data_IF_913874945475
#
_entry.id   IF_913874945475
#
_cell.length_a   1.000
_cell.length_b   1.000
_cell.length_c   1.000
_cell.angle_alpha   90.00
_cell.angle_beta   90.00
_cell.angle_gamma   90.00
#
_symmetry.space_group_name_H-M   'P 1'
#
loop_
_entity.id
_entity.type
_entity.pdbx_description
1 polymer ?
#
# COMPACT_ATOMS: atom_id res chain seq x y z
N UNK A 1 -92.26 -47.29 -33.79
CA UNK A 1 -91.91 -46.08 -33.73
C UNK A 1 -90.19 -45.62 -33.32
N UNK A 2 -89.58 -46.27 -32.55
CA UNK A 2 -88.37 -45.98 -32.05
C UNK A 2 -87.04 -46.04 -33.46
N UNK A 3 -86.99 -46.21 -34.07
CA UNK A 3 -85.98 -46.60 -35.18
C UNK A 3 -86.13 -45.44 -36.48
N UNK A 4 -87.42 -44.60 -36.28
CA UNK A 4 -87.24 -43.62 -37.17
C UNK A 4 -86.99 -42.39 -36.16
N UNK A 5 -86.91 -42.17 -34.74
CA UNK A 5 -86.39 -40.96 -34.24
C UNK A 5 -84.61 -41.47 -34.15
N UNK A 6 -84.36 -42.26 -34.14
CA UNK A 6 -82.28 -42.41 -33.70
C UNK A 6 -82.19 -42.09 -34.91
N UNK A 7 -82.37 -42.58 -36.00
CA UNK A 7 -82.32 -42.16 -37.90
C UNK A 7 -82.16 -40.77 -38.23
N UNK A 8 -83.31 -39.76 -37.85
CA UNK A 8 -83.54 -38.50 -37.73
C UNK A 8 -82.53 -37.72 -36.32
N UNK A 9 -82.17 -38.23 -35.38
CA UNK A 9 -81.15 -38.21 -34.17
C UNK A 9 -79.56 -38.00 -35.29
N UNK A 10 -79.47 -39.12 -35.73
CA UNK A 10 -78.29 -39.65 -36.33
C UNK A 10 -78.13 -38.26 -37.14
N UNK A 11 -79.18 -37.87 -38.64
CA UNK A 11 -79.08 -37.40 -39.40
C UNK A 11 -78.81 -35.71 -39.35
N UNK A 12 -79.71 -35.80 -37.95
CA UNK A 12 -79.26 -33.99 -37.39
C UNK A 12 -77.75 -34.19 -36.91
N UNK A 13 -77.00 -35.17 -36.29
CA UNK A 13 -75.90 -34.51 -35.82
C UNK A 13 -74.90 -35.03 -37.00
N UNK A 14 -75.06 -35.61 -38.11
CA UNK A 14 -74.24 -35.59 -39.15
C UNK A 14 -74.07 -34.17 -40.12
N UNK A 15 -75.39 -33.69 -39.96
CA UNK A 15 -75.61 -32.34 -40.56
C UNK A 15 -74.23 -31.28 -39.78
N UNK A 16 -75.10 -30.94 -38.69
CA UNK A 16 -74.40 -30.85 -37.37
C UNK A 16 -72.61 -30.59 -37.52
N UNK A 17 -71.98 -31.88 -37.84
CA UNK A 17 -70.75 -31.89 -37.55
C UNK A 17 -70.01 -32.01 -38.66
N UNK A 18 -70.56 -31.58 -40.24
CA UNK A 18 -70.67 -31.31 -41.67
C UNK A 18 -70.34 -30.02 -41.64
N UNK A 19 -71.51 -28.80 -41.06
CA UNK A 19 -70.95 -27.19 -40.45
C UNK A 19 -69.89 -26.74 -39.74
N UNK A 20 -69.38 -27.80 -39.34
CA UNK A 20 -68.55 -26.92 -38.33
C UNK A 20 -67.02 -27.42 -38.83
N UNK A 21 -66.81 -28.09 -39.78
CA UNK A 21 -65.47 -28.30 -41.02
C UNK A 21 -65.92 -27.06 -41.90
N UNK A 22 -65.85 -25.69 -41.62
CA UNK A 22 -65.21 -24.79 -42.75
C UNK A 22 -63.96 -24.47 -42.46
N UNK A 23 -63.32 -25.13 -43.29
CA UNK A 23 -62.29 -25.38 -44.10
C UNK A 23 -61.28 -24.43 -43.82
N UNK A 24 -60.56 -24.35 -43.08
CA UNK A 24 -59.75 -23.52 -43.21
C UNK A 24 -58.52 -24.41 -44.24
N UNK A 25 -58.33 -23.46 -45.65
CA UNK A 25 -57.34 -23.32 -46.21
C UNK A 25 -55.93 -23.39 -45.98
N UNK A 26 -55.65 -24.84 -45.98
CA UNK A 26 -54.20 -25.13 -45.34
C UNK A 26 -53.26 -24.48 -46.33
N UNK A 27 -52.52 -22.84 -45.58
CA UNK A 27 -51.69 -22.03 -45.84
C UNK A 27 -50.72 -23.13 -45.62
N UNK A 28 -49.79 -23.18 -46.27
CA UNK A 28 -48.37 -23.62 -45.86
C UNK A 28 -47.38 -22.75 -45.22
N UNK A 29 -47.53 -21.39 -45.95
CA UNK A 29 -47.09 -20.28 -45.31
C UNK A 29 -48.18 -19.28 -44.95
N UNK A 30 -48.33 -18.68 -43.21
CA UNK A 30 -48.78 -17.90 -42.88
C UNK A 30 -48.30 -16.58 -42.76
N UNK A 31 -48.89 -15.21 -43.97
CA UNK A 31 -48.74 -14.29 -43.84
C UNK A 31 -49.40 -13.38 -42.35
N UNK A 32 -48.74 -13.24 -41.34
CA UNK A 32 -49.25 -12.48 -39.73
C UNK A 32 -49.13 -11.42 -40.03
N UNK A 33 -49.88 -10.58 -39.46
CA UNK A 33 -50.05 -9.17 -38.74
C UNK A 33 -48.95 -8.51 -38.03
N UNK A 34 -49.07 -7.26 -37.62
CA UNK A 34 -48.40 -6.73 -36.78
C UNK A 34 -48.19 -7.59 -35.29
N UNK A 35 -47.45 -7.58 -34.34
CA UNK A 35 -47.86 -7.50 -33.09
C UNK A 35 -48.77 -6.96 -32.10
N UNK A 36 -49.63 -7.49 -31.20
CA UNK A 36 -50.52 -6.70 -30.00
C UNK A 36 -50.33 -7.52 -29.25
N UNK A 37 -49.58 -6.25 -28.05
CA UNK A 37 -49.53 -6.51 -26.62
C UNK A 37 -51.05 -6.97 -26.27
N UNK A 38 -51.34 -8.14 -25.77
CA UNK A 38 -52.38 -8.27 -24.97
C UNK A 38 -52.34 -8.86 -23.46
N UNK A 39 -51.35 -8.80 -23.01
CA UNK A 39 -50.59 -8.58 -21.63
C UNK A 39 -48.93 -7.92 -21.68
N UNK A 40 -49.60 -6.63 -21.09
CA UNK A 40 -48.23 -5.58 -20.68
C UNK A 40 -47.05 -6.73 -19.61
N UNK A 41 -45.25 -6.85 -19.97
CA UNK A 41 -44.61 -7.32 -19.23
C UNK A 41 -45.01 -6.55 -17.85
N UNK A 42 -44.56 -7.17 -16.72
CA UNK A 42 -44.32 -6.33 -15.95
C UNK A 42 -42.96 -7.02 -14.76
N UNK A 43 -42.27 -6.40 -13.79
CA UNK A 43 -41.21 -6.75 -13.32
C UNK A 43 -41.69 -8.45 -12.35
N UNK A 44 -42.50 -8.53 -12.18
CA UNK A 44 -43.55 -9.61 -11.70
C UNK A 44 -43.67 -10.86 -12.36
N UNK A 45 -43.98 -10.40 -13.52
CA UNK A 45 -44.93 -11.62 -14.37
C UNK A 45 -44.66 -11.08 -16.08
N UNK A 46 -44.34 -12.23 -16.54
CA UNK A 46 -44.07 -12.46 -18.06
C UNK A 46 -45.26 -11.31 -18.95
N UNK A 47 -45.04 -10.92 -19.80
CA UNK A 47 -46.33 -10.50 -20.60
C UNK A 47 -46.13 -11.25 -22.20
N UNK A 48 -47.56 -11.10 -22.86
CA UNK A 48 -47.66 -11.90 -24.24
C UNK A 48 -48.55 -10.66 -25.28
N UNK A 49 -47.53 -11.07 -26.32
CA UNK A 49 -48.13 -10.54 -27.31
C UNK A 49 -48.47 -11.84 -28.12
N UNK A 50 -49.64 -11.29 -29.57
CA UNK A 50 -50.04 -11.67 -30.43
C UNK A 50 -50.23 -11.35 -31.84
N UNK A 51 -49.68 -12.29 -32.70
CA UNK A 51 -50.49 -11.48 -33.89
C UNK A 51 -51.30 -12.60 -35.23
N UNK A 52 -51.97 -12.23 -35.74
CA UNK A 52 -53.43 -12.96 -36.61
C UNK A 52 -52.50 -13.43 -38.01
N UNK A 53 -53.25 -14.25 -38.49
CA UNK A 53 -52.77 -14.37 -39.73
C UNK A 53 -54.23 -13.63 -40.65
N UNK A 54 -54.23 -12.74 -41.53
CA UNK A 54 -54.99 -12.13 -42.07
C UNK A 54 -55.79 -12.73 -42.86
N UNK A 55 -55.14 -13.76 -43.07
CA UNK A 55 -55.90 -14.71 -44.24
C UNK A 55 -57.00 -15.74 -43.83
N UNK A 56 -56.80 -16.64 -42.48
CA UNK A 56 -57.21 -17.46 -42.13
C UNK A 56 -57.50 -17.25 -40.37
N UNK A 57 -57.47 -16.52 -40.29
CA UNK A 57 -57.12 -16.23 -38.00
C UNK A 57 -56.75 -16.59 -37.69
N UNK A 58 -55.89 -18.09 -37.92
CA UNK A 58 -54.47 -17.88 -37.28
C UNK A 58 -53.82 -17.49 -36.07
N UNK A 59 -54.02 -17.50 -34.80
CA UNK A 59 -52.92 -16.95 -33.69
C UNK A 59 -51.74 -17.59 -33.88
N UNK A 60 -50.76 -16.55 -33.68
CA UNK A 60 -49.54 -17.02 -33.02
C UNK A 60 -49.03 -15.93 -31.76
N UNK A 61 -48.80 -16.73 -30.49
CA UNK A 61 -48.62 -16.20 -29.29
C UNK A 61 -46.86 -15.90 -28.77
N UNK A 62 -46.66 -15.22 -28.16
CA UNK A 62 -45.13 -14.95 -27.79
C UNK A 62 -45.08 -14.34 -26.82
N UNK A 63 -44.35 -14.97 -25.50
CA UNK A 63 -43.99 -14.42 -24.75
C UNK A 63 -42.77 -13.20 -24.45
N UNK A 64 -43.13 -11.95 -23.89
CA UNK A 64 -42.47 -11.01 -23.48
C UNK A 64 -41.48 -11.13 -21.98
N UNK A 65 -40.26 -11.49 -21.99
CA UNK A 65 -40.26 -11.00 -21.01
C UNK A 65 -40.22 -10.09 -19.48
N UNK A 66 -39.97 -10.78 -19.05
CA UNK A 66 -40.43 -9.83 -17.24
C UNK A 66 -39.00 -8.50 -18.08
N UNK A 67 -40.19 -7.32 -17.03
CA UNK A 67 -39.43 -5.89 -16.90
C UNK A 67 -38.17 -6.09 -15.90
N UNK A 68 -37.26 -5.48 -16.12
CA UNK A 68 -36.11 -4.82 -14.66
C UNK A 68 -36.67 -4.12 -13.66
N UNK A 69 -36.33 -4.43 -12.62
CA UNK A 69 -36.78 -3.60 -11.78
C UNK A 69 -36.27 -2.12 -11.53
N UNK A 70 -37.32 -1.59 -11.65
CA UNK A 70 -37.18 0.14 -10.87
C UNK A 70 -36.67 0.33 -9.66
N UNK A 71 -35.49 0.84 -9.35
CA UNK A 71 -34.47 1.09 -8.11
C UNK A 71 -33.78 2.21 -8.13
N UNK A 72 -34.24 3.02 -7.17
CA UNK A 72 -33.99 4.24 -7.24
C UNK A 72 -32.84 4.74 -6.45
N UNK A 73 -32.57 3.96 -5.28
CA UNK A 73 -31.92 3.92 -4.44
C UNK A 73 -31.23 2.04 -3.60
N UNK A 74 -30.33 2.43 -3.44
CA UNK A 74 -29.55 1.43 -2.68
C UNK A 74 -28.63 1.35 -1.58
N UNK A 75 -29.37 0.93 -0.58
CA UNK A 75 -28.79 0.80 0.89
C UNK A 75 -27.22 -0.46 0.75
N UNK A 76 -26.04 0.31 1.09
CA UNK A 76 -25.44 -1.13 1.04
C UNK A 76 -25.15 -1.91 2.33
N UNK A 77 -26.08 -3.06 2.78
CA UNK A 77 -26.07 -3.83 3.71
C UNK A 77 -24.14 -4.83 3.94
N UNK A 78 -23.79 -4.66 3.33
CA UNK A 78 -22.61 -5.48 3.13
C UNK A 78 -21.57 -4.32 2.35
N UNK A 79 -20.06 -3.56 3.16
CA UNK A 79 -19.36 -2.87 1.63
C UNK A 79 -18.13 -4.25 1.88
N UNK A 80 -17.58 -3.77 0.36
CA UNK A 80 -17.00 -4.64 -0.07
C UNK A 80 -15.52 -4.26 0.23
N UNK A 81 -14.40 -5.60 0.16
CA UNK A 81 -13.14 -5.35 0.88
C UNK A 81 -12.52 -6.54 -0.91
N UNK A 82 -10.92 -5.99 -0.25
CA UNK A 82 -9.88 -6.28 -1.30
C UNK A 82 -10.97 -7.29 -2.40
N UNK A 83 -10.90 -8.46 -1.45
CA UNK A 83 -11.44 -10.06 -1.68
C UNK A 83 -12.64 -10.49 -1.69
N UNK A 84 -13.34 -9.65 -0.98
CA UNK A 84 -15.15 -10.07 -0.85
C UNK A 84 -15.89 -9.38 -1.79
N UNK A 85 -16.86 -9.61 -2.09
CA UNK A 85 -17.91 -9.02 -2.16
C UNK A 85 -18.75 -8.67 -1.32
N UNK A 86 -19.03 -7.65 -1.92
CA UNK A 86 -20.08 -6.56 -0.88
C UNK A 86 -21.52 -7.02 -1.59
N UNK A 87 -22.57 -6.32 -0.74
CA UNK A 87 -24.36 -6.49 -1.22
C UNK A 87 -24.89 -5.10 -0.89
N UNK A 88 -25.48 -5.01 -1.74
CA UNK A 88 -26.56 -4.11 -1.67
C UNK A 88 -27.90 -4.60 -1.68
N UNK A 89 -28.91 -3.76 -1.43
CA UNK A 89 -30.17 -3.55 -1.42
C UNK A 89 -31.08 -3.05 -1.91
N UNK A 90 -31.91 -3.10 -2.61
CA UNK A 90 -33.11 -1.61 -2.95
C UNK A 90 -34.56 -2.39 -3.55
N UNK A 91 -35.38 -1.19 -3.24
CA UNK A 91 -36.55 -1.45 -2.75
C UNK A 91 -37.41 -0.88 -4.24
N UNK A 92 -38.08 -2.32 -5.13
CA UNK A 92 -38.91 -1.99 -6.96
C UNK A 92 -39.57 -0.80 -6.36
N UNK A 93 -39.54 0.32 -6.91
CA UNK A 93 -40.77 1.46 -7.08
C UNK A 93 -41.73 1.08 -7.60
N UNK A 94 -41.91 -0.16 -8.53
CA UNK A 94 -43.22 -0.74 -9.64
C UNK A 94 -44.30 -1.72 -8.56
N UNK A 95 -43.04 -2.77 -7.84
CA UNK A 95 -43.62 -3.59 -7.57
C UNK A 95 -43.50 -3.85 -6.06
N UNK A 96 -42.46 -2.91 -5.15
CA UNK A 96 -42.37 -3.13 -3.86
C UNK A 96 -41.37 -4.57 -3.63
N UNK A 97 -40.76 -4.78 -3.97
CA UNK A 97 -40.05 -6.49 -3.44
C UNK A 97 -38.91 -5.87 -3.33
N UNK A 98 -37.79 -6.08 -2.35
CA UNK A 98 -36.42 -5.95 -2.41
C UNK A 98 -35.62 -7.12 -3.15
N UNK A 99 -34.73 -6.25 -3.83
CA UNK A 99 -33.94 -6.73 -4.96
C UNK A 99 -32.49 -6.81 -4.12
N UNK A 100 -31.95 -7.93 -4.17
CA UNK A 100 -30.32 -7.59 -3.73
C UNK A 100 -29.35 -7.69 -4.60
N UNK A 101 -28.59 -7.05 -4.54
CA UNK A 101 -27.37 -6.94 -6.11
C UNK A 101 -26.15 -7.40 -5.11
N UNK A 102 -25.40 -8.04 -5.18
CA UNK A 102 -23.93 -8.37 -5.41
C UNK A 102 -22.89 -6.78 -5.58
N UNK A 103 -21.99 -6.21 -5.02
CA UNK A 103 -21.06 -5.77 -5.07
C UNK A 103 -19.98 -6.21 -5.52
N UNK A 104 -19.40 -5.84 -6.52
CA UNK A 104 -18.32 -6.80 -6.90
C UNK A 104 -16.71 -6.36 -6.05
N UNK A 105 -16.10 -7.65 -5.60
CA UNK A 105 -14.99 -6.67 -4.58
C UNK A 105 -14.02 -6.15 -5.18
N UNK A 106 -13.46 -5.24 -4.22
CA UNK A 106 -12.52 -4.03 -4.82
C UNK A 106 -11.18 -3.86 -5.40
N UNK A 107 -10.54 -5.53 -5.06
CA UNK A 107 -9.19 -5.55 -5.73
C UNK A 107 -8.44 -5.54 -4.88
N UNK A 108 -7.09 -5.69 -4.73
CA UNK A 108 -6.19 -5.40 -4.26
C UNK A 108 -5.42 -3.76 -5.27
N UNK A 109 -4.99 -2.55 -4.37
CA UNK A 109 -4.56 -1.28 -5.45
C UNK A 109 -3.22 -1.41 -4.45
N UNK A 110 -2.07 -1.49 -5.35
CA UNK A 110 -0.87 -1.17 -4.81
C UNK A 110 -0.62 -0.10 -4.71
N UNK A 111 0.19 0.52 -4.22
CA UNK A 111 0.86 1.63 -3.65
C UNK A 111 2.08 2.32 -4.22
N UNK A 112 2.36 2.93 -4.95
CA UNK A 112 3.53 3.57 -5.48
C UNK A 112 4.55 3.08 -4.77
N UNK A 113 5.79 2.63 -5.86
CA UNK A 113 7.06 2.40 -4.96
C UNK A 113 7.10 0.46 -4.15
N UNK A 114 8.41 0.20 -4.01
CA UNK A 114 8.02 -1.17 -3.28
C UNK A 114 8.99 -1.13 -1.49
N UNK A 115 8.67 -1.41 -1.10
CA UNK A 115 8.75 -2.16 0.87
C UNK A 115 9.97 -3.21 0.44
N UNK A 116 11.48 -3.38 1.05
CA UNK A 116 12.37 -4.13 1.04
C UNK A 116 12.16 -4.60 2.45
N UNK A 117 12.36 -5.75 2.29
CA UNK A 117 12.77 -6.64 3.20
C UNK A 117 14.24 -7.08 2.77
N UNK A 118 14.46 -7.71 3.99
CA UNK A 118 16.06 -8.42 3.50
C UNK A 118 16.34 -9.20 2.45
N UNK A 119 15.46 -10.12 1.61
CA UNK A 119 15.34 -10.82 0.99
C UNK A 119 14.52 -10.91 -0.08
N UNK A 120 13.59 -9.90 0.29
CA UNK A 120 12.24 -9.63 -0.58
C UNK A 120 11.87 -8.83 -0.86
N UNK A 121 11.42 -8.02 -2.27
CA UNK A 121 10.69 -6.72 -2.49
C UNK A 121 9.24 -6.81 -2.29
N UNK A 122 8.16 -5.90 -2.05
CA UNK A 122 6.97 -6.30 -3.09
C UNK A 122 6.66 -4.89 -2.31
N UNK A 123 5.35 -4.39 -2.86
CA UNK A 123 4.02 -3.70 -2.83
C UNK A 123 3.34 -3.94 -2.31
N UNK A 124 2.52 -2.35 -1.34
CA UNK A 124 1.91 -2.64 0.14
C UNK A 124 0.42 -2.50 -1.12
N UNK A 125 -0.71 -3.22 -0.39
CA UNK A 125 -2.00 -2.86 -1.32
C UNK A 125 -2.31 -2.10 -0.09
N UNK A 126 -3.16 -0.53 -0.84
CA UNK A 126 -3.75 0.45 -0.15
C UNK A 126 -4.27 0.14 0.68
N UNK A 127 -5.27 -0.72 0.49
CA UNK A 127 -6.12 -0.99 1.62
C UNK A 127 -6.45 -1.99 2.46
N UNK A 128 -5.31 -2.98 2.27
CA UNK A 128 -5.04 -4.11 3.23
C UNK A 128 -3.58 -4.53 3.56
N UNK A 129 -3.32 -5.32 4.18
CA UNK A 129 -1.76 -5.49 4.75
C UNK A 129 -1.32 -6.41 3.84
N UNK A 130 -1.86 -6.88 2.62
CA UNK A 130 -1.38 -8.12 1.56
C UNK A 130 -0.10 -7.39 0.98
N UNK A 131 0.93 -8.22 1.04
CA UNK A 131 1.91 -8.24 0.04
C UNK A 131 1.74 -8.26 -1.75
N UNK A 132 2.06 -7.27 -2.28
CA UNK A 132 1.46 -7.64 -4.11
C UNK A 132 2.87 -7.90 -4.68
N UNK A 133 2.84 -8.37 -5.50
CA UNK A 133 4.38 -8.47 -6.72
C UNK A 133 5.55 -9.21 -5.79
N UNK A 134 5.26 -9.72 -4.75
CA UNK A 134 6.42 -10.35 -3.92
C UNK A 134 7.53 -10.92 -4.69
N UNK A 135 8.87 -10.52 -4.61
CA UNK A 135 10.11 -11.27 -5.66
C UNK A 135 11.43 -11.12 -4.47
N UNK A 136 12.46 -11.84 -5.11
CA UNK A 136 13.49 -11.91 -4.67
C UNK A 136 14.19 -11.06 -5.03
N UNK A 137 15.14 -10.21 -4.24
CA UNK A 137 16.10 -8.68 -5.05
C UNK A 137 16.87 -9.69 -6.13
N UNK A 138 16.74 -8.54 -7.12
CA UNK A 138 17.83 -8.84 -8.43
C UNK A 138 18.94 -7.91 -8.41
N UNK A 139 20.11 -8.07 -7.83
CA UNK A 139 21.27 -7.63 -7.72
C UNK A 139 21.67 -7.50 -8.77
N UNK A 140 22.45 -5.91 -8.92
CA UNK A 140 23.15 -5.76 -10.03
C UNK A 140 24.56 -4.67 -9.08
N UNK A 141 25.54 -4.43 -8.96
CA UNK A 141 26.67 -4.16 -8.57
C UNK A 141 26.27 -3.60 -7.15
N UNK A 142 25.80 -4.93 -6.09
CA UNK A 142 25.08 -4.98 -4.81
C UNK A 142 23.71 -3.79 -4.77
N UNK A 143 23.54 -3.51 -6.00
CA UNK A 143 22.28 -3.11 -5.52
C UNK A 143 20.58 -3.37 -6.10
N UNK A 144 19.68 -3.67 -5.44
CA UNK A 144 18.45 -4.07 -6.52
C UNK A 144 17.98 -3.19 -6.88
N UNK A 145 17.92 -3.27 -8.49
CA UNK A 145 17.30 -2.40 -9.59
C UNK A 145 15.83 -2.42 -9.56
N UNK A 146 14.89 -2.92 -8.30
CA UNK A 146 13.50 -2.67 -8.50
C UNK A 146 13.40 -1.69 -7.61
N UNK A 147 13.68 -2.06 -6.14
CA UNK A 147 13.19 -1.39 -4.72
C UNK A 147 14.26 -0.59 -4.24
N UNK A 148 15.76 -0.93 -4.77
CA UNK A 148 17.08 -0.17 -4.10
C UNK A 148 17.43 -0.45 -3.35
N UNK A 149 17.44 -1.45 -2.59
CA UNK A 149 17.86 -2.46 -1.67
C UNK A 149 19.51 -2.86 -1.77
N UNK A 150 20.16 -2.76 -0.91
CA UNK A 150 21.14 -3.25 -0.79
C UNK A 150 21.54 -3.95 0.00
N UNK A 151 22.34 -5.10 -0.20
CA UNK A 151 22.89 -6.36 1.06
C UNK A 151 23.69 -5.41 1.88
N UNK A 152 23.59 -5.79 3.30
CA UNK A 152 24.14 -5.18 4.44
C UNK A 152 25.64 -5.92 4.70
N UNK A 153 26.64 -5.24 3.76
CA UNK A 153 28.02 -5.82 4.57
C UNK A 153 28.61 -4.83 5.63
N UNK A 154 28.86 -5.41 6.57
CA UNK A 154 29.22 -5.06 7.99
C UNK A 154 31.06 -4.65 8.10
N UNK A 155 31.24 -3.69 8.44
CA UNK A 155 32.89 -3.21 8.21
C UNK A 155 33.82 -3.98 9.38
N UNK A 156 34.87 -4.58 8.78
CA UNK A 156 36.27 -5.21 9.98
C UNK A 156 36.46 -4.36 10.14
N UNK A 157 36.34 -4.41 11.47
CA UNK A 157 36.96 -2.69 12.25
C UNK A 157 38.32 -2.79 12.44
N UNK A 158 39.18 -2.19 12.52
CA UNK A 158 40.24 -2.01 13.57
C UNK A 158 40.82 -1.18 14.39
N UNK A 159 41.38 -1.92 15.52
CA UNK A 159 41.25 -1.01 16.52
C UNK A 159 43.04 -0.96 17.13
N UNK A 160 43.01 -0.03 17.95
CA UNK A 160 44.29 0.20 18.45
C UNK A 160 44.25 0.32 20.13
N UNK A 161 45.14 -0.44 20.68
CA UNK A 161 44.84 -0.16 22.35
C UNK A 161 45.73 0.46 22.81
N UNK A 162 44.56 1.67 23.45
CA UNK A 162 45.10 2.93 24.31
C UNK A 162 46.08 2.93 25.40
N UNK A 163 46.69 3.90 26.17
CA UNK A 163 47.41 3.85 27.09
C UNK A 163 46.38 3.41 28.42
N UNK A 164 45.41 3.59 28.43
CA UNK A 164 45.11 3.66 30.00
C UNK A 164 44.25 1.68 29.63
N UNK A 165 44.22 1.26 28.66
CA UNK A 165 44.02 -0.46 29.00
C UNK A 165 42.93 -0.44 28.55
N UNK A 166 42.10 0.66 27.48
CA UNK A 166 40.88 0.40 26.40
C UNK A 166 41.14 0.64 24.95
N UNK A 167 40.08 -0.05 24.62
CA UNK A 167 40.57 0.00 22.90
C UNK A 167 39.84 1.31 22.38
N UNK A 168 40.43 2.02 21.34
CA UNK A 168 39.91 2.92 20.31
C UNK A 168 39.47 2.27 18.96
N UNK A 169 38.62 2.56 17.90
CA UNK A 169 38.38 2.01 16.82
C UNK A 169 39.36 2.99 15.55
N UNK A 170 39.57 2.82 14.93
CA UNK A 170 40.84 3.25 14.35
C UNK A 170 40.25 3.18 12.54
N UNK A 171 39.41 2.46 11.97
CA UNK A 171 38.73 2.40 10.97
C UNK A 171 38.45 0.76 10.28
N UNK A 172 38.62 0.48 9.15
CA UNK A 172 38.07 -0.91 8.65
C UNK A 172 38.94 -1.05 7.42
N UNK A 173 39.13 -2.30 7.48
CA UNK A 173 39.46 -3.09 6.06
C UNK A 173 39.05 -3.44 4.85
N UNK A 174 38.13 -3.89 5.10
CA UNK A 174 36.76 -4.23 3.54
C UNK A 174 36.21 -3.01 3.03
N UNK A 175 36.47 -2.78 1.97
CA UNK A 175 36.28 -2.02 0.98
C UNK A 175 34.87 -1.78 0.92
N UNK A 176 33.92 -3.01 0.70
CA UNK A 176 32.82 -3.08 0.22
C UNK A 176 31.14 -2.89 1.65
N UNK A 177 31.91 -2.64 2.84
CA UNK A 177 31.41 -2.32 3.91
C UNK A 177 30.43 -1.12 3.76
N UNK A 178 29.03 -1.19 4.09
CA UNK A 178 27.95 -0.26 3.55
C UNK A 178 27.71 -0.13 5.23
N UNK A 179 27.42 -0.60 6.06
CA UNK A 179 27.38 -0.87 7.79
C UNK A 179 28.72 -0.97 8.03
N UNK A 180 28.50 -0.04 9.57
CA UNK A 180 29.63 0.36 10.87
C UNK A 180 28.87 -0.26 12.03
N UNK A 181 29.29 -1.22 12.57
CA UNK A 181 28.72 -1.59 13.96
C UNK A 181 29.93 -1.64 15.08
N UNK A 182 30.14 -0.16 15.90
CA UNK A 182 30.88 -0.09 17.00
C UNK A 182 30.69 -1.32 18.06
N UNK A 183 31.49 -2.09 18.71
CA UNK A 183 31.18 -2.89 19.74
C UNK A 183 31.22 -2.17 21.02
N UNK A 184 30.95 -2.98 22.53
CA UNK A 184 31.37 -2.44 23.68
C UNK A 184 32.35 -2.67 24.06
N UNK A 185 33.09 -4.34 22.99
CA UNK A 185 34.40 -4.33 23.28
C UNK A 185 34.80 -5.18 22.34
N UNK A 186 36.16 -5.84 22.68
CA UNK A 186 36.92 -6.24 21.89
C UNK A 186 37.97 -6.94 22.94
N UNK A 187 38.20 -8.41 22.18
CA UNK A 187 39.15 -8.97 22.76
C UNK A 187 39.10 -8.67 24.20
N UNK A 188 37.79 -8.83 24.87
CA UNK A 188 37.15 -9.11 25.98
C UNK A 188 37.32 -7.65 26.58
N UNK A 189 37.99 -6.69 26.25
CA UNK A 189 39.17 -5.50 26.82
C UNK A 189 37.51 -4.04 25.77
N UNK A 190 37.54 -3.50 26.94
CA UNK A 190 35.80 -2.49 26.20
C UNK A 190 37.00 -1.63 25.58
N UNK A 191 36.14 -1.25 24.23
CA UNK A 191 36.13 -0.30 23.56
C UNK A 191 35.50 1.30 23.88
N UNK A 192 36.41 1.92 23.90
CA UNK A 192 35.80 3.82 24.61
C UNK A 192 35.40 4.72 23.96
N UNK A 193 36.28 4.64 22.59
CA UNK A 193 36.45 5.74 21.58
C UNK A 193 36.49 5.49 19.83
N UNK A 194 35.59 5.82 19.26
CA UNK A 194 35.89 6.08 18.07
C UNK A 194 37.33 7.21 17.62
N UNK A 195 38.37 6.81 16.70
CA UNK A 195 39.71 7.59 16.45
C UNK A 195 39.23 8.99 15.47
N UNK A 196 39.92 9.53 15.34
CA UNK A 196 39.83 10.83 14.58
C UNK A 196 39.62 10.40 12.53
N UNK A 197 38.94 10.97 12.39
CA UNK A 197 38.64 10.31 11.03
C UNK A 197 38.69 8.72 10.56
N UNK A 198 37.97 8.01 11.63
CA UNK A 198 37.94 6.86 11.18
C UNK A 198 37.42 6.20 10.26
N UNK A 199 36.61 6.50 9.87
CA UNK A 199 35.64 6.67 8.72
C UNK A 199 35.19 7.87 7.89
N UNK A 200 35.98 8.69 7.86
CA UNK A 200 36.27 9.68 7.15
C UNK A 200 36.02 9.64 5.51
N UNK A 201 35.52 9.99 5.07
CA UNK A 201 35.03 10.22 3.55
C UNK A 201 34.57 8.59 3.05
N UNK A 202 34.28 8.35 3.83
CA UNK A 202 33.38 6.67 3.50
C UNK A 202 31.81 6.58 2.70
N UNK A 203 31.71 7.22 1.51
CA UNK A 203 30.02 7.46 1.29
C UNK A 203 29.37 6.27 1.12
N UNK A 204 30.15 5.23 1.28
CA UNK A 204 29.10 4.05 0.87
C UNK A 204 28.65 3.58 2.51
N UNK A 205 28.98 3.91 3.63
CA UNK A 205 28.94 3.76 5.12
C UNK A 205 27.61 4.49 4.74
N UNK A 206 26.15 3.46 4.91
CA UNK A 206 24.94 3.78 5.03
C UNK A 206 24.40 3.90 6.60
N UNK A 207 24.97 2.89 7.09
CA UNK A 207 24.35 2.57 8.88
C UNK A 207 25.61 2.62 9.65
N UNK A 208 25.33 3.42 10.69
CA UNK A 208 26.28 3.34 12.27
C UNK A 208 25.44 3.04 12.98
N UNK A 209 26.27 2.19 14.29
CA UNK A 209 25.53 1.66 15.22
C UNK A 209 26.53 1.77 16.35
N UNK A 210 26.20 2.15 17.13
CA UNK A 210 26.73 2.51 18.35
C UNK A 210 26.66 1.83 19.78
N UNK A 211 27.79 1.00 20.94
CA UNK A 211 27.13 0.25 21.52
C UNK A 211 26.90 1.15 22.65
N UNK A 212 26.57 1.11 23.87
CA UNK A 212 26.66 1.43 25.20
C UNK A 212 28.10 1.31 25.67
N UNK A 213 28.96 2.01 26.21
CA UNK A 213 30.21 1.96 26.86
C UNK A 213 31.23 2.80 25.54
N UNK A 214 30.76 3.32 24.54
CA UNK A 214 31.67 4.19 23.97
C UNK A 214 31.60 5.84 24.22
N UNK A 215 32.71 6.35 24.90
CA UNK A 215 32.50 7.30 25.69
C UNK A 215 33.04 8.57 25.13
N UNK A 216 33.67 8.43 23.65
CA UNK A 216 33.85 9.47 23.06
C UNK A 216 34.34 9.36 21.33
N UNK A 217 33.83 10.41 20.64
CA UNK A 217 33.64 10.16 18.95
C UNK A 217 34.72 11.62 18.68
N UNK A 218 36.08 11.07 18.25
CA UNK A 218 37.31 12.25 17.77
C UNK A 218 36.76 12.73 16.59
N UNK A 219 37.10 14.08 16.23
CA UNK A 219 37.34 14.63 15.28
C UNK A 219 37.39 13.92 13.83
N UNK A 220 35.84 14.43 13.27
CA UNK A 220 35.24 14.32 11.66
C UNK A 220 35.62 13.12 12.11
N UNK A 221 35.41 11.80 12.56
CA UNK A 221 35.11 10.31 12.82
C UNK A 221 34.23 10.17 11.75
N UNK A 222 32.88 9.97 11.44
CA UNK A 222 31.86 9.93 10.50
C UNK A 222 31.65 10.84 9.92
N UNK A 223 32.35 12.29 9.16
CA UNK A 223 32.36 13.37 8.46
C UNK A 223 32.47 12.85 6.64
N UNK A 224 31.70 13.41 6.03
CA UNK A 224 31.21 12.71 4.58
C UNK A 224 30.89 11.26 4.51
N UNK A 225 30.38 10.74 5.64
CA UNK A 225 29.46 9.46 5.50
C UNK A 225 28.19 9.54 4.75
N UNK A 226 27.86 8.30 4.41
CA UNK A 226 26.78 7.74 3.57
C UNK A 226 25.38 7.56 4.46
N UNK A 227 25.45 8.17 5.87
CA UNK A 227 24.34 7.95 6.91
C UNK A 227 23.24 8.00 7.08
N UNK A 228 22.05 7.73 6.64
CA UNK A 228 20.73 7.96 6.98
C UNK A 228 20.38 8.40 8.09
N UNK A 229 20.65 7.71 9.25
CA UNK A 229 20.35 7.99 10.39
C UNK A 229 21.12 7.88 11.41
N UNK A 230 21.11 8.17 12.93
CA UNK A 230 22.10 8.27 13.81
C UNK A 230 21.47 8.49 15.02
N UNK A 231 21.72 7.05 15.75
CA UNK A 231 21.41 7.59 17.75
C UNK A 231 22.97 7.24 17.93
N UNK A 232 23.19 8.53 19.19
CA UNK A 232 24.03 8.60 19.73
C UNK A 232 23.79 7.99 21.24
N UNK A 233 24.15 7.22 21.40
CA UNK A 233 24.13 6.67 22.64
C UNK A 233 24.64 7.28 24.03
N UNK A 234 24.05 7.33 25.39
CA UNK A 234 23.64 7.74 26.51
C UNK A 234 25.20 7.48 27.28
N UNK A 235 26.07 6.76 27.16
CA UNK A 235 27.55 6.61 27.33
C UNK A 235 28.28 7.45 27.12
N UNK A 236 27.76 8.27 25.71
CA UNK A 236 28.82 9.08 24.88
C UNK A 236 28.89 10.35 25.37
N UNK A 237 29.82 11.51 26.44
CA UNK A 237 29.93 11.72 27.09
C UNK A 237 31.07 13.59 26.19
N UNK A 238 31.43 12.91 25.45
CA UNK A 238 32.15 13.27 24.28
C UNK A 238 31.89 13.51 22.50
N UNK A 239 31.39 14.13 22.41
CA UNK A 239 31.72 14.51 20.26
C UNK A 239 32.11 15.83 19.98
N UNK A 240 33.49 15.31 19.09
CA UNK A 240 34.50 16.23 19.09
C UNK A 240 33.82 17.47 17.55
N UNK A 241 34.98 17.93 17.22
CA UNK A 241 34.62 18.82 16.04
C UNK A 241 34.26 18.58 14.48
N UNK A 242 33.33 18.35 13.84
CA UNK A 242 32.57 18.09 12.51
C UNK A 242 32.22 16.51 12.72
N UNK A 243 32.51 15.79 13.83
CA UNK A 243 32.17 14.32 14.08
C UNK A 243 31.22 13.59 12.71
N UNK A 244 30.21 14.51 12.58
CA UNK A 244 29.29 14.23 11.43
C UNK A 244 29.00 14.72 10.49
N UNK A 245 29.84 16.12 9.92
CA UNK A 245 30.20 17.12 9.45
C UNK A 245 29.79 16.84 7.53
N UNK A 246 29.16 17.14 6.75
CA UNK A 246 29.32 16.73 5.52
C UNK A 246 28.48 15.50 4.91
N UNK A 247 27.44 14.86 6.02
CA UNK A 247 26.80 13.60 5.76
C UNK A 247 25.66 14.23 5.31
N UNK A 248 25.28 14.08 3.57
CA UNK A 248 24.36 14.51 3.00
C UNK A 248 23.28 13.91 3.07
N UNK A 249 23.35 12.66 3.31
CA UNK A 249 21.77 11.76 3.58
C UNK A 249 21.62 11.42 4.78
N UNK A 250 22.07 11.94 5.56
CA UNK A 250 21.41 12.11 7.28
C UNK A 250 20.52 12.97 6.93
N UNK A 251 19.16 12.13 7.58
CA UNK A 251 17.85 12.22 7.86
C UNK A 251 17.02 13.00 9.11
N UNK A 252 17.94 11.77 10.03
CA UNK A 252 17.47 12.27 11.24
C UNK A 252 18.56 11.40 12.40
N UNK A 253 18.52 12.22 13.62
CA UNK A 253 18.76 12.34 14.57
C UNK A 253 18.56 12.43 15.99
N UNK A 254 18.83 10.89 16.90
CA UNK A 254 18.36 10.95 18.15
C UNK A 254 19.96 11.57 19.11
N UNK A 255 19.99 12.46 19.55
CA UNK A 255 20.93 12.50 20.53
C UNK A 255 21.19 11.95 21.84
N UNK A 256 22.52 11.99 22.55
CA UNK A 256 22.48 11.41 24.01
C UNK A 256 22.48 11.94 24.37
N UNK A 257 21.49 11.93 25.49
CA UNK A 257 21.91 12.51 26.89
C UNK A 257 23.27 13.05 27.48
N UNK A 258 24.07 12.05 27.42
CA UNK A 258 25.55 12.21 28.36
C UNK A 258 26.39 13.65 27.52
N UNK A 259 26.02 14.21 26.43
CA UNK A 259 26.40 14.97 25.54
C UNK A 259 26.02 16.48 26.04
N UNK A 260 26.84 17.30 26.87
CA UNK A 260 26.45 18.72 27.16
C UNK A 260 26.66 19.69 25.90
N UNK A 261 27.28 19.30 25.13
CA UNK A 261 27.62 20.05 23.99
C UNK A 261 27.22 19.73 22.50
N UNK A 262 26.25 19.91 21.44
CA UNK A 262 27.09 20.27 20.00
C UNK A 262 28.15 20.96 19.51
N UNK A 263 29.04 20.08 19.28
CA UNK A 263 30.12 21.01 19.43
C UNK A 263 30.34 21.57 17.61
N UNK A 264 31.77 22.31 17.20
CA UNK A 264 31.91 22.69 16.56
C UNK A 264 31.80 22.10 14.96
N UNK A 265 31.02 22.79 14.39
CA UNK A 265 30.89 21.97 12.95
C UNK A 265 30.35 20.09 12.92
N UNK A 266 29.29 19.97 13.97
CA UNK A 266 28.92 18.41 13.91
C UNK A 266 28.23 17.83 13.14
N UNK A 267 27.43 18.62 13.00
CA UNK A 267 26.33 18.41 11.61
C UNK A 267 26.39 19.66 10.73
N UNK A 268 27.64 20.29 10.01
CA UNK A 268 27.19 21.42 9.01
C UNK A 268 27.57 20.61 8.11
N UNK A 269 26.95 21.41 7.03
CA UNK A 269 26.13 21.14 5.34
C UNK A 269 26.03 19.19 5.70
N UNK A 270 24.75 18.84 6.54
CA UNK A 270 23.80 17.98 6.51
C UNK A 270 22.37 18.32 6.12
N UNK A 271 22.79 18.22 4.73
CA UNK A 271 21.40 19.48 3.85
C UNK A 271 20.21 18.26 3.78
N UNK A 272 20.13 17.32 4.47
CA UNK A 272 19.31 16.75 4.68
C UNK A 272 18.40 16.18 5.88
N UNK A 273 19.22 16.38 6.70
CA UNK A 273 18.63 16.52 8.41
C UNK A 273 17.90 17.73 8.32
N UNK A 274 16.23 16.98 8.35
CA UNK A 274 15.21 17.59 8.57
C UNK A 274 15.11 18.16 10.06
N UNK A 275 15.36 17.39 11.21
CA UNK A 275 14.78 17.15 12.20
C UNK A 275 15.40 16.66 13.28
N UNK A 276 16.35 17.61 14.58
CA UNK A 276 16.97 17.08 15.50
C UNK A 276 15.97 17.66 16.99
N UNK A 277 15.89 16.50 17.86
CA UNK A 277 15.49 16.77 19.33
C UNK A 277 16.64 16.86 20.46
N UNK A 278 16.97 18.25 20.70
CA UNK A 278 17.91 18.53 21.55
C UNK A 278 17.75 18.17 22.72
N UNK A 279 18.12 17.38 23.92
CA UNK A 279 17.72 16.78 24.92
C UNK A 279 17.80 18.14 25.54
N UNK A 280 17.55 17.75 27.53
CA UNK A 280 17.49 18.78 28.24
C UNK A 280 19.26 18.93 28.90
N UNK A 281 19.82 17.92 28.30
CA UNK A 281 21.55 17.71 28.74
C UNK A 281 22.58 18.64 28.47
N UNK A 282 21.70 19.32 26.93
CA UNK A 282 22.59 20.01 26.36
C UNK A 282 22.62 21.88 26.52
N UNK A 283 23.93 22.18 26.87
CA UNK A 283 23.90 23.25 27.38
C UNK A 283 24.30 24.40 26.30
N UNK A 284 25.00 23.74 25.74
CA UNK A 284 25.40 25.36 24.10
C UNK A 284 25.58 24.39 22.90
N UNK A 285 25.47 24.91 21.51
CA UNK A 285 25.57 25.05 20.57
C UNK A 285 26.48 25.47 19.49
N UNK A 286 27.92 24.72 19.47
CA UNK A 286 28.74 25.86 18.77
C UNK A 286 28.77 26.07 17.79
N UNK A 287 29.76 27.11 17.29
CA UNK A 287 29.63 27.67 15.87
C UNK A 287 29.35 26.56 14.77
N UNK A 288 28.70 27.22 14.05
CA UNK A 288 28.14 26.13 12.54
C UNK A 288 27.98 24.30 12.75
N UNK A 289 28.08 24.69 14.20
CA UNK A 289 27.46 23.26 14.54
C UNK A 289 26.02 22.87 13.91
N UNK A 290 24.90 23.22 13.41
CA UNK A 290 24.14 22.83 12.81
C UNK A 290 23.89 23.99 11.36
N UNK A 291 24.97 24.41 10.43
CA UNK A 291 24.83 25.70 9.74
C UNK A 291 24.68 24.99 8.51
N UNK A 292 23.61 25.06 7.39
CA UNK A 292 23.52 24.81 6.19
C UNK A 292 23.14 23.08 6.44
N UNK A 293 22.73 22.66 7.82
CA UNK A 293 21.43 21.73 7.23
C UNK A 293 19.90 22.13 6.60
N UNK A 294 19.05 20.97 6.88
CA UNK A 294 17.85 21.44 5.80
C UNK A 294 17.04 21.06 7.10
N UNK A 295 17.16 21.50 8.02
CA UNK A 295 16.73 21.49 9.23
C UNK A 295 15.17 22.32 9.46
N UNK A 296 14.09 21.24 9.47
CA UNK A 296 12.80 22.44 9.20
C UNK A 296 11.93 22.62 10.89
N UNK A 297 12.76 21.43 11.73
CA UNK A 297 11.86 21.11 13.22
C UNK A 297 13.27 21.01 13.92
N UNK A 298 13.10 22.26 14.78
CA UNK A 298 14.35 21.97 15.81
C UNK A 298 13.52 22.00 17.18
N UNK A 299 13.66 20.90 18.05
CA UNK A 299 12.74 20.37 19.27
C UNK A 299 14.27 21.22 20.69
N UNK A 300 14.24 22.04 21.09
CA UNK A 300 15.03 22.28 22.26
C UNK A 300 14.16 22.21 23.64
N UNK A 301 14.82 21.01 24.02
CA UNK A 301 14.32 20.74 25.85
C UNK A 301 14.78 21.58 27.15
N UNK A 302 15.80 21.46 26.52
CA UNK A 302 16.95 22.95 27.62
C UNK A 302 16.55 23.83 27.93
N UNK A 303 16.08 24.07 28.90
CA UNK A 303 15.45 25.92 29.38
C UNK A 303 16.59 26.82 28.94
N UNK A 304 17.93 26.76 29.27
CA UNK A 304 19.07 27.59 29.31
C UNK A 304 20.17 27.48 28.31
N UNK A 305 20.21 27.01 27.03
CA UNK A 305 20.89 26.38 26.25
C UNK A 305 21.63 27.70 25.15
N UNK A 306 22.85 27.30 25.23
CA UNK A 306 23.63 29.33 24.56
C UNK A 306 23.68 28.59 22.94
N UNK A 307 23.43 29.94 22.29
CA UNK A 307 24.37 29.40 20.85
C UNK A 307 25.34 30.32 20.92
N UNK A 308 26.71 30.04 20.51
CA UNK A 308 27.67 30.69 19.65
C UNK A 308 27.20 30.93 18.14
N UNK A 309 28.08 31.89 17.73
CA UNK A 309 28.08 32.47 16.31
C UNK A 309 27.48 31.33 15.19
N UNK A 310 26.56 31.93 14.67
CA UNK A 310 26.46 30.69 13.05
C UNK A 310 26.30 29.19 13.91
N UNK A 311 25.93 28.93 15.11
CA UNK A 311 25.82 28.03 15.39
C UNK A 311 24.30 27.26 14.72
N UNK A 312 23.07 27.81 14.17
CA UNK A 312 22.42 27.10 13.13
C UNK A 312 21.85 28.11 12.62
#
# INVERSE_FOLDING_TARGET
MKRKIILFLILVMTVCIAVISVSCKKHTEHVYGEWSITREATCTSKGERERVCGECGQKQTEEISMSEHSIEEYDITKQPDCVTAGEKIGVCSLCGQTVKVTVQALGHNPVDGYVSGDETHWRQCSRCSVKLDESAHALKDGVCQTCGWTEEVLAELTFELLPDGTYVVTGYSNAEANAVEIPATYQNVAVTAVAARAFYNKRNIKRITLAEGIIALKEYCFAKTGIESLVVPASVTECAKGAFQQCPDLEKVVWGVGLPVIAEQTFWQCINLKRIDIPDSVTSIETYALMETGIEVLTIKSPTIKFCQYSV
#
